data_IF_563790773497
#
_entry.id   IF_563790773497
#
_cell.length_a   1.000
_cell.length_b   1.000
_cell.length_c   1.000
_cell.angle_alpha   90.00
_cell.angle_beta   90.00
_cell.angle_gamma   90.00
#
_symmetry.space_group_name_H-M   'P 1'
#
loop_
_entity.id
_entity.type
_entity.pdbx_description
1 polymer ?
#
# COMPACT_ATOMS: atom_id res chain seq x y z
N UNK A 1 -10.58 7.38 8.37
CA UNK A 1 -10.70 6.66 6.52
C UNK A 1 -8.97 6.38 6.40
N UNK A 2 -8.86 5.60 5.67
CA UNK A 2 -7.63 4.74 5.27
C UNK A 2 -7.46 5.59 4.15
N UNK A 3 -6.11 6.22 3.63
CA UNK A 3 -5.43 6.76 2.54
C UNK A 3 -5.26 5.85 1.39
N UNK A 4 -4.85 4.55 1.66
CA UNK A 4 -4.78 3.19 0.81
C UNK A 4 -5.44 2.27 0.89
N UNK A 5 -6.48 1.69 -0.14
CA UNK A 5 -7.18 0.68 -0.65
C UNK A 5 -6.42 -0.90 -0.70
N UNK A 6 -6.55 -1.74 -0.02
CA UNK A 6 -6.28 -3.14 -0.68
C UNK A 6 -6.02 -3.19 -1.84
N UNK A 7 -4.92 -3.69 -2.44
CA UNK A 7 -4.80 -3.74 -4.21
C UNK A 7 -4.07 -2.31 -4.35
N UNK A 8 -3.78 -1.37 -3.73
CA UNK A 8 -3.08 0.11 -4.35
C UNK A 8 -1.70 -0.39 -4.10
N UNK A 9 -1.14 0.33 -5.58
CA UNK A 9 0.47 0.34 -5.47
C UNK A 9 0.87 1.96 -4.80
N UNK A 10 1.40 1.22 -3.81
CA UNK A 10 2.45 2.61 -3.35
C UNK A 10 3.83 2.30 -3.41
N UNK A 11 4.11 3.51 -2.70
CA UNK A 11 5.83 3.55 -2.92
C UNK A 11 5.97 4.10 -1.15
N UNK A 12 7.16 3.46 -0.71
CA UNK A 12 7.76 3.61 0.58
C UNK A 12 8.80 4.80 0.27
N UNK A 13 8.05 6.18 1.27
CA UNK A 13 8.87 7.39 1.00
C UNK A 13 10.67 7.14 1.14
N UNK A 14 10.85 6.13 2.31
CA UNK A 14 12.11 5.91 2.47
C UNK A 14 12.70 4.69 1.56
N UNK A 15 13.65 4.83 0.82
CA UNK A 15 14.15 3.95 -0.04
C UNK A 15 12.99 3.51 -1.25
N UNK A 16 12.66 3.97 -1.34
CA UNK A 16 11.87 4.29 -2.95
C UNK A 16 11.22 3.17 -3.52
N UNK A 17 11.40 1.62 -2.79
CA UNK A 17 10.76 0.65 -3.01
C UNK A 17 9.49 0.98 -3.19
N UNK A 18 8.53 0.06 -4.29
CA UNK A 18 7.51 -0.39 -4.60
C UNK A 18 6.74 -1.77 -4.18
N UNK A 19 5.51 -1.01 -4.11
CA UNK A 19 5.07 -2.87 -3.70
C UNK A 19 3.09 -2.63 -3.40
N UNK A 20 2.18 -3.50 -2.87
CA UNK A 20 0.85 -3.53 -3.10
C UNK A 20 0.11 -3.93 -1.84
N UNK A 21 -0.61 -2.76 -1.27
CA UNK A 21 -1.23 -2.81 -0.04
C UNK A 21 -1.83 -4.62 -0.40
N UNK A 22 -1.46 -5.28 0.74
CA UNK A 22 -2.16 -6.63 1.02
C UNK A 22 -3.09 -6.42 1.77
N UNK A 23 -3.32 -5.56 2.94
CA UNK A 23 -4.44 -5.30 3.83
C UNK A 23 -4.24 -3.83 4.90
N UNK A 24 -5.83 -3.83 5.07
CA UNK A 24 -5.39 -3.12 5.88
C UNK A 24 -5.46 -3.35 7.38
N UNK A 25 -5.02 -3.04 8.14
CA UNK A 25 -5.39 -3.09 9.71
C UNK A 25 -6.27 -2.11 10.27
N UNK A 26 -7.33 -2.94 10.82
CA UNK A 26 -8.17 -2.10 12.10
C UNK A 26 -7.29 -0.81 12.38
N UNK A 27 -7.44 0.66 12.20
CA UNK A 27 -6.87 1.13 13.27
C UNK A 27 -7.36 1.25 14.86
N UNK A 28 -6.45 0.92 15.40
CA UNK A 28 -6.13 0.98 16.93
C UNK A 28 -5.75 2.58 17.33
N UNK A 29 -6.63 3.47 17.01
CA UNK A 29 -6.69 4.78 17.38
C UNK A 29 -6.16 5.62 15.77
N UNK A 30 -5.45 6.80 16.11
CA UNK A 30 -5.74 7.89 14.65
C UNK A 30 -5.14 7.84 13.55
N UNK A 31 -3.58 6.86 13.79
CA UNK A 31 -3.23 6.36 13.06
C UNK A 31 -3.05 5.14 12.01
N UNK A 32 -4.13 4.87 10.98
CA UNK A 32 -4.31 3.56 10.19
C UNK A 32 -2.51 3.15 9.86
N UNK A 33 -2.85 2.07 9.72
CA UNK A 33 -1.80 1.20 8.97
C UNK A 33 -2.60 0.18 7.97
N UNK A 34 -1.25 -0.06 7.40
CA UNK A 34 -1.29 -0.81 6.05
C UNK A 34 -0.15 -2.14 6.10
N UNK A 35 -0.71 -3.26 5.71
CA UNK A 35 0.40 -4.53 5.28
C UNK A 35 0.64 -4.26 3.68
N UNK A 36 1.94 -4.16 3.21
CA UNK A 36 2.65 -4.07 2.25
C UNK A 36 2.90 -5.04 1.83
N UNK A 37 2.94 -6.17 0.63
CA UNK A 37 3.75 -6.57 -0.59
C UNK A 37 5.11 -5.62 -1.04
N UNK A 38 6.11 -5.86 -1.09
CA UNK A 38 6.98 -5.14 -1.58
C UNK A 38 7.29 -6.13 -2.88
N UNK A 39 8.01 -5.08 -3.85
CA UNK A 39 8.04 -6.23 -5.24
C UNK A 39 9.67 -6.80 -4.73
N UNK A 40 10.23 -6.87 -3.44
CA UNK A 40 11.61 -7.70 -3.26
C UNK A 40 11.00 -9.06 -2.72
N UNK A 41 9.85 -9.03 -2.40
CA UNK A 41 8.98 -9.92 -1.95
C UNK A 41 8.58 -10.30 -0.64
N UNK A 42 9.20 -9.24 0.35
CA UNK A 42 9.36 -9.19 1.75
C UNK A 42 7.66 -8.48 2.28
N UNK A 43 7.09 -8.51 3.36
CA UNK A 43 6.12 -7.61 3.80
C UNK A 43 5.92 -7.48 4.86
N UNK A 44 5.87 -6.34 4.55
CA UNK A 44 5.70 -5.32 6.30
C UNK A 44 4.26 -4.02 6.46
N UNK A 45 4.20 -3.82 7.82
CA UNK A 45 3.49 -3.14 8.18
C UNK A 45 4.10 -1.67 8.57
N UNK A 46 3.30 -0.81 7.74
CA UNK A 46 3.63 0.41 7.42
C UNK A 46 2.41 1.86 7.90
N UNK A 47 2.68 2.95 8.11
CA UNK A 47 1.76 4.14 8.51
C UNK A 47 1.70 4.33 7.18
N UNK A 48 0.20 5.16 6.75
CA UNK A 48 -0.03 5.51 5.20
C UNK A 48 0.90 6.93 4.88
N UNK A 49 1.31 7.43 6.44
CA UNK A 49 2.20 8.61 5.73
C UNK A 49 3.75 8.64 5.89
N UNK A 50 3.93 7.17 6.03
CA UNK A 50 5.27 6.70 4.90
C UNK A 50 4.84 6.02 3.98
N UNK A 51 3.97 6.01 3.23
CA UNK A 51 3.84 5.92 2.00
C UNK A 51 3.47 6.86 0.94
N UNK A 52 3.24 6.40 -0.56
CA UNK A 52 2.54 7.72 -1.63
C UNK A 52 2.35 6.68 -2.21
N UNK A 53 1.71 7.08 -3.07
CA UNK A 53 0.59 6.42 -4.14
C UNK A 53 1.90 6.27 -5.66
N UNK A 54 2.11 5.04 -5.66
CA UNK A 54 3.66 4.50 -6.34
C UNK A 54 2.95 4.91 -8.12
N UNK A 55 1.45 5.09 -8.18
CA UNK A 55 0.81 5.37 -9.74
C UNK A 55 2.02 6.53 -10.85
N UNK A 56 2.33 6.18 -11.78
CA UNK A 56 3.00 6.57 -12.84
C UNK A 56 1.58 6.86 -14.03
N UNK A 57 1.30 8.11 -13.84
CA UNK A 57 -0.12 8.36 -14.37
C UNK A 57 -0.85 7.82 -15.64
N UNK A 58 -1.41 6.92 -15.33
CA UNK A 58 -2.78 6.45 -15.29
C UNK A 58 -3.60 5.01 -14.82
N UNK A 59 -4.49 5.18 -14.61
CA UNK A 59 -5.57 4.17 -14.64
C UNK A 59 -4.98 2.68 -14.80
N UNK A 60 -4.60 2.22 -13.20
CA UNK A 60 -4.40 0.48 -13.03
C UNK A 60 -5.80 0.17 -12.52
N UNK A 61 -6.40 -0.90 -13.71
CA UNK A 61 -7.48 -1.55 -13.56
C UNK A 61 -6.51 -2.79 -13.81
N UNK A 62 -7.33 -4.03 -13.52
CA UNK A 62 -6.85 -5.62 -13.68
C UNK A 62 -6.39 -6.12 -12.30
N UNK A 63 -6.93 -7.51 -12.28
CA UNK A 63 -7.60 -8.32 -12.38
C UNK A 63 -8.35 -9.16 -11.34
N UNK A 64 -10.23 -9.38 -12.01
CA UNK A 64 -10.45 -9.96 -11.41
C UNK A 64 -10.09 -11.55 -11.49
N UNK A 65 -10.59 -11.97 -9.53
CA UNK A 65 -10.82 -13.38 -9.37
C UNK A 65 -12.01 -13.77 -9.60
N UNK A 66 -11.96 -14.90 -10.33
CA UNK A 66 -12.57 -16.05 -10.96
C UNK A 66 -13.79 -16.43 -9.78
#
# INVERSE_FOLDING_TARGET
>A
MAAFNVGALVQKKTGGIHGVVDSQLEPEGDHPKAWVRWDDGNFSVHAENELRAATPDGPQFYKTMS
#
